data_IF_825126244456
#
_entry.id   IF_825126244456
#
_cell.length_a   1.000
_cell.length_b   1.000
_cell.length_c   1.000
_cell.angle_alpha   90.00
_cell.angle_beta   90.00
_cell.angle_gamma   90.00
#
_symmetry.space_group_name_H-M   'P 1'
#
loop_
_entity.id
_entity.type
_entity.pdbx_description
1 polymer ?
#
# COMPACT_ATOMS: atom_id res chain seq x y z
N UNK A 1 -12.01 5.08 -13.74
CA UNK A 1 -10.51 4.94 -13.72
C UNK A 1 -9.82 3.34 -14.40
N UNK A 2 -9.51 3.11 -15.70
CA UNK A 2 -9.35 1.58 -15.84
C UNK A 2 -7.78 1.12 -15.35
N UNK A 3 -8.11 1.22 -14.10
CA UNK A 3 -7.40 0.50 -13.13
C UNK A 3 -7.55 -1.41 -13.42
N UNK A 4 -6.41 -2.31 -13.32
CA UNK A 4 -6.75 -3.74 -13.13
C UNK A 4 -5.78 -3.95 -11.60
N UNK A 5 -6.03 -4.97 -11.59
CA UNK A 5 -4.48 -5.53 -10.36
C UNK A 5 -4.48 -7.38 -11.20
N UNK A 6 -3.14 -7.99 -11.79
CA UNK A 6 -2.94 -8.93 -11.81
C UNK A 6 -1.96 -9.58 -10.64
N UNK A 7 -2.26 -10.95 -10.48
CA UNK A 7 -0.92 -11.74 -9.52
C UNK A 7 0.50 -11.21 -10.31
N UNK A 8 1.50 -10.95 -9.31
CA UNK A 8 2.73 -10.56 -9.28
C UNK A 8 3.36 -12.40 -9.67
N UNK A 9 3.97 -12.63 -11.21
CA UNK A 9 5.11 -13.56 -11.10
C UNK A 9 6.97 -12.96 -11.07
N UNK A 10 7.65 -14.46 -10.74
CA UNK A 10 8.47 -14.15 -10.47
C UNK A 10 9.58 -13.27 -11.21
N UNK A 11 9.64 -12.57 -12.61
CA UNK A 11 10.14 -11.74 -12.99
C UNK A 11 9.59 -10.08 -12.50
N UNK A 12 8.63 -10.01 -11.99
CA UNK A 12 7.98 -8.69 -11.51
C UNK A 12 8.97 -8.41 -10.49
N UNK A 13 9.72 -9.45 -9.85
CA UNK A 13 10.47 -8.81 -8.81
C UNK A 13 11.69 -7.65 -8.82
N UNK A 14 12.14 -7.74 -9.53
CA UNK A 14 13.11 -6.73 -9.74
C UNK A 14 12.21 -4.78 -10.12
N UNK A 15 10.97 -4.93 -10.86
CA UNK A 15 10.57 -4.15 -10.68
C UNK A 15 9.55 -3.24 -9.39
N UNK A 16 9.17 -4.00 -8.52
CA UNK A 16 8.59 -4.11 -7.17
C UNK A 16 9.67 -3.55 -6.17
N UNK A 17 11.22 -4.07 -6.36
CA UNK A 17 12.12 -3.97 -5.59
C UNK A 17 12.77 -2.44 -5.84
N UNK A 18 12.84 -2.29 -7.75
CA UNK A 18 13.21 -1.25 -7.56
C UNK A 18 12.28 0.28 -7.11
N UNK A 19 10.99 0.25 -7.58
CA UNK A 19 9.90 1.33 -7.21
C UNK A 19 9.80 1.64 -5.93
N UNK A 20 10.03 0.37 -4.75
CA UNK A 20 10.39 0.55 -3.63
C UNK A 20 11.57 1.41 -3.00
N UNK A 21 12.59 1.36 -3.74
CA UNK A 21 13.66 1.79 -3.11
C UNK A 21 13.63 3.35 -3.70
N UNK A 22 13.00 3.10 -4.79
CA UNK A 22 12.61 4.28 -5.45
C UNK A 22 12.08 5.31 -4.46
N UNK A 23 11.14 4.87 -4.24
CA UNK A 23 9.58 5.77 -3.67
C UNK A 23 9.90 5.76 -1.93
N UNK A 24 10.86 5.17 -1.66
CA UNK A 24 11.10 5.14 0.23
C UNK A 24 12.33 6.14 0.29
N UNK A 25 13.10 6.48 -0.89
CA UNK A 25 14.65 7.49 -0.76
C UNK A 25 14.19 8.59 0.27
N UNK A 26 13.18 9.52 -0.17
CA UNK A 26 13.14 10.27 1.25
C UNK A 26 12.79 10.32 2.07
N UNK A 27 12.19 9.20 2.62
CA UNK A 27 11.75 8.90 3.88
C UNK A 27 13.08 8.01 4.32
N UNK A 28 13.98 7.47 3.78
CA UNK A 28 15.52 7.11 4.38
C UNK A 28 16.36 8.12 4.70
N UNK A 29 16.36 9.14 3.80
CA UNK A 29 16.94 10.55 4.43
C UNK A 29 16.37 11.37 5.11
N UNK A 30 14.93 11.17 5.28
CA UNK A 30 14.44 12.03 6.31
C UNK A 30 14.66 11.39 7.87
N UNK A 31 14.63 10.06 7.88
CA UNK A 31 14.32 9.60 8.76
C UNK A 31 15.46 8.96 9.38
N UNK A 32 16.92 9.33 8.63
CA UNK A 32 18.44 8.73 8.69
C UNK A 32 18.29 6.96 8.61
N UNK A 33 17.27 6.40 8.31
CA UNK A 33 17.56 5.33 8.16
C UNK A 33 18.83 4.11 7.25
N UNK A 34 19.02 2.95 7.76
CA UNK A 34 19.73 2.07 7.59
C UNK A 34 19.82 2.18 5.99
N UNK A 35 20.15 2.08 5.06
CA UNK A 35 19.44 1.37 3.52
C UNK A 35 19.91 -0.31 3.41
N UNK A 36 21.25 -0.85 4.01
CA UNK A 36 21.05 -2.32 4.10
C UNK A 36 19.72 -2.81 5.27
N UNK A 37 19.89 -1.93 6.15
CA UNK A 37 18.90 -2.61 6.88
C UNK A 37 17.45 -2.58 6.17
N UNK A 38 16.88 -1.89 5.53
CA UNK A 38 15.60 -1.81 4.30
C UNK A 38 15.90 -2.50 3.68
N UNK A 39 16.60 -2.31 2.90
CA UNK A 39 17.02 -3.72 1.94
C UNK A 39 16.70 -5.65 2.10
N UNK A 40 17.52 -5.85 3.51
CA UNK A 40 16.83 -6.99 4.58
C UNK A 40 15.43 -7.03 4.64
N UNK A 41 14.73 -5.65 5.53
CA UNK A 41 13.31 -5.78 5.89
C UNK A 41 12.29 -6.14 4.49
N UNK A 42 12.83 -5.45 3.45
CA UNK A 42 12.08 -5.75 1.62
C UNK A 42 12.24 -7.34 1.60
N UNK A 43 13.14 -7.75 1.72
CA UNK A 43 13.60 -9.18 1.00
C UNK A 43 12.86 -10.25 2.11
N UNK A 44 12.84 -9.93 3.07
CA UNK A 44 12.21 -10.45 4.67
C UNK A 44 10.73 -10.86 4.60
N UNK A 45 9.82 -9.33 3.97
CA UNK A 45 8.82 -9.21 4.04
C UNK A 45 8.19 -9.63 2.32
N UNK A 46 8.78 -9.85 1.44
CA UNK A 46 8.32 -10.06 0.20
C UNK A 46 8.09 -11.53 0.30
N UNK A 47 6.75 -11.68 -0.46
CA UNK A 47 5.96 -12.59 -0.28
C UNK A 47 5.41 -12.72 -1.62
N UNK A 48 5.72 -13.34 -2.82
CA UNK A 48 5.09 -13.38 -4.16
C UNK A 48 3.78 -13.68 -3.98
N UNK A 49 3.05 -14.65 -3.55
CA UNK A 49 1.69 -14.95 -3.46
C UNK A 49 0.47 -13.71 -2.78
N UNK A 50 1.68 -12.44 -2.18
CA UNK A 50 0.80 -11.27 -1.42
C UNK A 50 0.57 -10.05 -2.62
N UNK A 51 1.40 -10.47 -3.68
CA UNK A 51 1.64 -8.93 -4.46
C UNK A 51 1.22 -8.83 -5.75
N UNK A 52 0.50 -8.11 -5.67
CA UNK A 52 -0.54 -7.74 -6.99
C UNK A 52 0.35 -6.42 -8.05
N UNK A 53 0.41 -6.70 -9.71
CA UNK A 53 0.92 -5.51 -9.99
C UNK A 53 -0.47 -4.51 -10.27
N UNK A 54 -0.26 -3.59 -10.01
CA UNK A 54 -1.33 -2.31 -10.45
C UNK A 54 -0.78 -1.65 -11.63
N UNK A 55 -1.94 -2.03 -12.65
CA UNK A 55 -1.60 -1.90 -14.29
C UNK A 55 -2.80 -0.75 -14.98
N UNK A 56 -2.65 -0.27 -15.76
CA UNK A 56 -3.52 0.97 -15.92
C UNK A 56 -3.46 0.88 -17.44
N UNK A 57 -4.92 0.46 -18.22
CA UNK A 57 -4.70 0.28 -19.41
C UNK A 57 -3.50 -0.66 -20.15
N UNK A 58 -3.35 -1.51 -19.28
CA UNK A 58 -2.58 -2.81 -20.03
C UNK A 58 -1.07 -2.77 -18.99
N UNK A 59 -0.79 -1.25 -18.92
CA UNK A 59 0.60 -0.79 -18.48
C UNK A 59 0.89 -0.92 -17.06
N UNK A 60 1.99 -1.39 -16.78
CA UNK A 60 2.44 -1.66 -14.99
C UNK A 60 2.58 -0.42 -14.47
N UNK A 61 2.31 0.61 -13.71
CA UNK A 61 1.87 1.54 -13.02
C UNK A 61 2.47 1.60 -11.60
N UNK A 62 2.74 0.34 -10.85
CA UNK A 62 2.65 0.36 -9.57
C UNK A 62 2.42 -0.96 -8.77
N UNK A 63 2.77 -1.73 -7.71
CA UNK A 63 2.27 -2.31 -7.14
C UNK A 63 1.72 -2.74 -5.59
N UNK A 64 1.25 -3.32 -5.14
CA UNK A 64 0.75 -3.60 -3.86
C UNK A 64 1.01 -4.91 -3.18
N UNK A 65 0.73 -5.02 -1.95
CA UNK A 65 1.03 -6.58 -1.20
C UNK A 65 0.19 -6.18 -0.05
N UNK A 66 -0.91 -7.32 0.17
CA UNK A 66 -1.70 -7.55 1.27
C UNK A 66 -1.64 -8.44 1.61
N UNK A 67 -2.22 -8.81 2.87
CA UNK A 67 -2.10 -10.10 3.60
C UNK A 67 -3.74 -10.45 4.31
N UNK A 68 -4.40 -11.10 3.85
CA UNK A 68 -5.57 -11.31 3.72
C UNK A 68 -5.41 -13.19 4.77
N UNK A 69 -5.82 -12.39 6.61
CA UNK A 69 -6.08 -13.59 7.41
C UNK A 69 -7.21 -13.53 8.18
N UNK A 70 -7.86 -14.43 8.07
CA UNK A 70 -9.44 -14.08 8.88
C UNK A 70 -10.01 -13.02 8.78
N UNK A 71 -10.44 -12.43 9.64
CA UNK A 71 -11.34 -11.03 9.15
C UNK A 71 -10.91 -9.95 9.01
N UNK A 72 -9.62 -9.94 8.45
CA UNK A 72 -8.48 -8.62 8.96
C UNK A 72 -7.94 -8.98 7.27
N UNK A 73 -7.58 -7.46 6.57
CA UNK A 73 -6.94 -7.24 5.64
C UNK A 73 -6.02 -6.56 5.60
N UNK A 74 -4.43 -6.83 5.67
CA UNK A 74 -3.29 -5.80 5.98
C UNK A 74 -2.97 -5.26 4.93
N UNK A 75 -2.67 -4.06 4.37
CA UNK A 75 -2.33 -3.30 3.21
C UNK A 75 -0.76 -3.35 3.97
N UNK A 76 -0.29 -4.08 3.43
CA UNK A 76 1.98 -4.16 3.66
C UNK A 76 2.33 -3.11 2.95
N UNK A 77 2.21 -2.62 1.31
CA UNK A 77 2.80 -1.84 0.43
C UNK A 77 1.69 -1.67 -0.66
N UNK A 78 2.37 -0.33 -0.96
CA UNK A 78 1.41 0.47 -1.85
C UNK A 78 2.20 1.37 -2.92
N UNK A 79 2.79 0.81 -3.83
CA UNK A 79 3.52 2.20 -4.84
C UNK A 79 2.82 2.64 -5.90
N UNK A 80 2.79 3.64 -5.93
CA UNK A 80 3.04 3.92 -7.41
C UNK A 80 3.75 4.67 -8.61
N UNK A 81 4.35 4.60 -9.46
CA UNK A 81 5.69 4.79 -10.40
C UNK A 81 5.14 6.40 -10.18
N UNK A 82 6.22 7.03 -10.50
CA UNK A 82 6.32 8.69 -10.14
C UNK A 82 6.10 8.96 -11.38
N UNK A 83 5.79 8.52 -12.66
CA UNK A 83 5.10 9.51 -13.54
C UNK A 83 3.33 9.52 -13.55
N UNK A 84 2.68 8.69 -12.82
CA UNK A 84 1.27 8.41 -12.76
C UNK A 84 1.22 8.52 -11.42
N UNK A 85 1.71 9.14 -10.63
CA UNK A 85 1.57 10.07 -9.86
C UNK A 85 0.57 10.83 -9.90
N UNK A 86 -0.29 11.61 -8.69
CA UNK A 86 -1.25 12.72 -8.52
C UNK A 86 -1.96 12.34 -9.63
N UNK A 87 -2.85 11.17 -10.41
CA UNK A 87 -3.79 11.17 -11.01
C UNK A 87 -4.85 10.52 -10.01
N UNK A 88 -4.53 10.57 -8.94
CA UNK A 88 -6.01 9.65 -8.85
C UNK A 88 -5.82 8.27 -7.84
N UNK A 89 -4.95 7.43 -8.86
CA UNK A 89 -4.69 6.30 -9.25
C UNK A 89 -4.33 5.64 -7.85
N UNK A 90 -3.53 6.10 -6.44
CA UNK A 90 -3.55 5.65 -4.76
C UNK A 90 -4.57 5.42 -4.77
N UNK A 91 -5.84 6.40 -4.73
CA UNK A 91 -7.12 6.73 -4.28
C UNK A 91 -8.03 5.63 -4.97
N UNK A 92 -7.92 5.27 -6.02
CA UNK A 92 -8.68 4.24 -6.63
C UNK A 92 -8.36 2.72 -6.53
N UNK A 93 -7.27 2.68 -6.24
CA UNK A 93 -6.17 1.66 -5.80
C UNK A 93 -6.99 0.93 -4.58
N UNK A 94 -6.68 2.04 -3.74
CA UNK A 94 -7.50 1.94 -1.77
C UNK A 94 -9.31 2.00 -2.24
N UNK A 95 -9.68 2.17 -2.81
CA UNK A 95 -10.83 1.85 -3.03
C UNK A 95 -11.45 1.02 -3.58
N UNK A 96 -10.84 -0.25 -4.21
CA UNK A 96 -10.46 -1.17 -4.60
C UNK A 96 -10.88 -2.16 -3.69
N UNK A 97 -9.36 -2.18 -3.03
CA UNK A 97 -9.17 -2.87 -1.81
C UNK A 97 -10.37 -2.37 -0.80
N UNK A 98 -11.02 -1.88 -0.55
CA UNK A 98 -11.81 -1.21 0.48
C UNK A 98 -13.13 -1.96 0.14
N UNK A 99 -13.58 -2.46 -1.16
CA UNK A 99 -14.26 -2.66 -1.85
C UNK A 99 -14.21 -4.54 -1.65
N UNK A 100 -12.94 -4.92 -1.96
CA UNK A 100 -12.71 -6.51 -1.63
C UNK A 100 -12.69 -6.63 -0.33
N UNK A 101 -12.14 -6.16 1.01
CA UNK A 101 -12.27 -6.38 1.79
C UNK A 101 -13.87 -6.18 2.79
N UNK A 102 -14.66 -5.42 2.47
CA UNK A 102 -16.20 -5.02 2.29
C UNK A 102 -16.65 -6.37 1.67
N UNK A 103 -16.81 -7.02 0.86
CA UNK A 103 -17.47 -7.99 0.00
C UNK A 103 -17.47 -9.60 0.85
N UNK A 104 -16.23 -9.62 1.88
CA UNK A 104 -15.94 -10.62 2.53
C UNK A 104 -15.73 -9.88 4.29
N UNK A 105 -16.28 -8.89 4.40
CA UNK A 105 -16.58 -9.18 6.30
C UNK A 105 -14.99 -8.63 6.57
N UNK A 106 -14.07 -7.85 5.93
CA UNK A 106 -12.64 -7.81 6.46
C UNK A 106 -12.26 -6.69 7.05
N UNK A 107 -12.15 -6.23 8.50
CA UNK A 107 -11.39 -5.07 9.00
C UNK A 107 -10.08 -4.80 7.98
N UNK A 108 -9.61 -3.59 7.44
CA UNK A 108 -8.57 -3.42 6.96
C UNK A 108 -8.11 -2.43 7.85
N UNK A 109 -6.59 -2.84 8.25
CA UNK A 109 -5.41 -2.45 8.86
C UNK A 109 -4.35 -1.94 7.82
N UNK A 110 -3.41 -0.89 8.38
CA UNK A 110 -2.08 -0.33 7.59
C UNK A 110 -1.66 0.35 8.66
N UNK A 111 -0.44 0.44 8.31
CA UNK A 111 0.81 1.24 9.02
C UNK A 111 1.16 1.91 7.89
N UNK A 112 1.41 3.71 8.60
CA UNK A 112 2.05 4.66 7.52
C UNK A 112 2.83 6.17 8.44
N UNK A 113 4.27 6.17 7.99
CA UNK A 113 4.88 6.97 8.44
C UNK A 113 4.12 8.51 8.58
N UNK A 114 4.51 9.39 9.71
CA UNK A 114 3.88 10.13 10.09
C UNK A 114 4.30 11.27 8.77
N UNK A 115 5.37 10.99 8.61
CA UNK A 115 5.61 12.33 7.65
C UNK A 115 5.13 12.17 6.39
N UNK A 116 4.40 11.05 6.25
CA UNK A 116 3.49 10.41 5.05
C UNK A 116 2.49 10.89 4.02
N UNK A 117 2.51 12.18 3.79
CA UNK A 117 1.01 12.88 3.41
C UNK A 117 -0.11 12.04 2.96
N UNK A 118 0.18 10.80 2.98
CA UNK A 118 -1.26 9.51 2.22
C UNK A 118 -2.04 9.29 3.30
N UNK A 119 -1.29 9.62 4.70
CA UNK A 119 -1.89 9.53 6.27
C UNK A 119 -3.44 10.59 5.92
N UNK A 120 -3.73 11.21 5.46
CA UNK A 120 -4.66 12.12 5.47
C UNK A 120 -5.56 11.99 4.25
N UNK A 121 -4.76 10.87 3.09
CA UNK A 121 -5.94 10.38 2.45
C UNK A 121 -6.73 9.14 2.43
N UNK A 122 -5.76 8.29 4.11
CA UNK A 122 -6.70 7.16 4.35
C UNK A 122 -7.58 7.44 5.54
N UNK A 123 -7.28 9.11 6.04
CA UNK A 123 -8.41 9.44 7.30
C UNK A 123 -10.14 9.61 6.38
N UNK A 124 -9.43 10.27 4.64
CA UNK A 124 -10.69 10.58 4.55
C UNK A 124 -10.99 9.43 3.62
N UNK A 125 -10.46 8.45 3.57
CA UNK A 125 -11.09 6.98 2.66
C UNK A 125 -11.86 6.31 4.39
N UNK A 126 -11.83 6.95 5.45
CA UNK A 126 -12.59 6.10 6.72
C UNK A 126 -11.67 5.56 7.64
N UNK A 127 -10.17 5.63 7.14
CA UNK A 127 -9.20 4.89 8.29
C UNK A 127 -9.53 6.01 9.81
N UNK A 128 -9.23 5.29 10.51
CA UNK A 128 -9.25 5.68 11.92
C UNK A 128 -7.71 5.56 12.44
N UNK A 129 -7.52 6.37 13.03
CA UNK A 129 -5.82 5.83 14.01
C UNK A 129 -6.24 5.49 15.27
N UNK A 130 -5.72 4.03 15.56
CA UNK A 130 -5.79 3.11 16.36
C UNK A 130 -4.57 3.17 17.53
N UNK A 131 -3.27 3.66 17.22
CA UNK A 131 -2.21 3.56 17.81
C UNK A 131 -1.20 4.66 16.87
N UNK A 132 0.00 4.53 17.90
CA UNK A 132 1.10 4.92 17.38
C UNK A 132 2.59 5.29 17.87
N UNK A 133 3.54 4.93 16.77
CA UNK A 133 4.83 5.20 17.97
C UNK A 133 5.59 6.66 17.30
N UNK A 134 6.82 6.98 17.27
CA UNK A 134 7.41 7.55 17.32
C UNK A 134 7.43 8.54 15.64
N UNK A 135 7.27 7.09 15.11
CA UNK A 135 7.74 7.26 13.08
C UNK A 135 6.11 7.22 12.86
N UNK A 136 5.40 6.13 13.03
CA UNK A 136 4.17 5.85 12.22
C UNK A 136 2.91 5.67 13.07
N UNK A 137 1.88 5.64 12.51
CA UNK A 137 0.44 5.74 12.54
C UNK A 137 -0.03 4.45 12.28
N UNK A 138 -0.44 3.75 13.53
CA UNK A 138 -1.13 2.54 13.53
C UNK A 138 -3.14 2.71 12.86
N UNK A 139 -3.32 2.33 11.60
CA UNK A 139 -4.43 2.83 11.36
C UNK A 139 -5.30 1.53 11.08
N UNK A 140 -7.04 1.53 11.06
CA UNK A 140 -7.68 0.45 10.52
C UNK A 140 -8.95 1.07 10.33
N UNK A 141 -10.08 0.26 9.57
CA UNK A 141 -11.04 0.86 8.87
C UNK A 141 -12.03 -0.62 8.93
N UNK A 142 -13.35 0.14 9.60
CA UNK A 142 -14.36 -1.27 9.69
C UNK A 142 -14.77 -1.58 8.14
N UNK A 143 -15.49 -2.96 8.16
CA UNK A 143 -15.59 -2.97 6.28
C UNK A 143 -17.56 -2.34 6.33
N UNK A 144 -18.05 -1.98 7.92
CA UNK A 144 -19.08 -1.18 7.48
C UNK A 144 -19.22 -0.36 7.07
N UNK A 145 -18.16 1.01 7.30
CA UNK A 145 -18.35 2.31 7.25
C UNK A 145 -18.21 2.71 5.77
N UNK A 146 -19.48 3.19 5.67
CA UNK A 146 -19.45 4.25 4.21
C UNK A 146 -17.96 4.54 3.66
N UNK A 147 -18.20 4.68 2.66
CA UNK A 147 -17.25 5.68 1.78
C UNK A 147 -18.06 6.92 1.66
N UNK A 148 -17.34 7.78 1.79
CA UNK A 148 -17.95 9.52 1.24
C UNK A 148 -17.32 9.73 0.13
N UNK A 149 -18.60 10.22 -0.46
CA UNK A 149 -18.27 10.69 -2.08
C UNK A 149 -17.74 12.29 -2.29
#
# INVERSE_FOLDING_TARGET
>A
MPISFRQALDPDFGYCKGLYFEEMEWITEELHLDRAAQAASFHQQWDLTQVRIIALDGSDVGWLQTVSQNEELFVAQIFVDRPFQRRGIGTEVMKRLIGEAARVNQTMRLNVVKINPAARLYERLGFQIIGEDDRKFYMKRDPVTPLSN
#
